data_IF_960254411740
#
_entry.id   IF_960254411740
#
_cell.length_a   1.000
_cell.length_b   1.000
_cell.length_c   1.000
_cell.angle_alpha   90.00
_cell.angle_beta   90.00
_cell.angle_gamma   90.00
#
_symmetry.space_group_name_H-M   'P 1'
#
loop_
_entity.id
_entity.type
_entity.pdbx_description
1 polymer ?
#
# COMPACT_ATOMS: atom_id res chain seq x y z
N UNK A 1 3.76 47.38 38.87
CA UNK A 1 4.47 46.22 39.23
C UNK A 1 3.82 45.58 37.63
N UNK A 2 4.98 46.23 37.03
CA UNK A 2 5.01 45.52 35.26
C UNK A 2 5.39 44.48 35.60
N UNK A 3 4.22 43.46 34.22
CA UNK A 3 5.09 42.06 34.11
C UNK A 3 5.86 41.95 32.82
N UNK A 4 6.58 41.02 32.87
CA UNK A 4 7.91 41.12 31.71
C UNK A 4 7.61 40.44 30.78
N UNK A 5 6.97 40.03 30.21
CA UNK A 5 7.15 38.97 29.39
C UNK A 5 8.35 39.06 28.31
N UNK A 6 8.30 37.42 28.79
CA UNK A 6 9.96 36.85 28.05
C UNK A 6 9.41 36.78 26.68
N UNK A 7 10.42 37.13 25.80
CA UNK A 7 10.14 36.67 24.47
C UNK A 7 10.01 35.23 24.02
N UNK A 8 9.19 34.30 23.73
CA UNK A 8 9.48 33.46 23.31
C UNK A 8 10.91 33.07 22.30
N UNK A 9 11.60 32.42 22.14
CA UNK A 9 12.31 32.44 20.89
C UNK A 9 11.89 31.14 20.04
N UNK A 10 11.19 31.44 18.99
CA UNK A 10 10.55 30.59 18.03
C UNK A 10 11.76 30.23 17.33
N UNK A 11 11.93 28.80 17.47
CA UNK A 11 13.30 27.69 17.44
C UNK A 11 13.02 27.94 15.85
N UNK A 12 14.28 28.62 15.12
CA UNK A 12 14.42 28.63 13.63
C UNK A 12 15.39 27.21 13.28
N UNK A 13 15.42 26.59 13.81
CA UNK A 13 15.96 24.75 13.94
C UNK A 13 14.93 24.02 13.07
N UNK A 14 13.52 23.98 13.34
CA UNK A 14 12.13 23.85 12.31
C UNK A 14 12.46 23.96 11.13
N UNK A 15 12.81 25.36 10.36
CA UNK A 15 12.64 26.11 9.38
C UNK A 15 13.36 25.45 8.25
N UNK A 16 14.91 25.32 8.86
CA UNK A 16 16.01 24.52 7.90
C UNK A 16 15.53 23.14 7.89
N UNK A 17 15.17 22.44 8.03
CA UNK A 17 15.24 20.88 8.21
C UNK A 17 13.56 20.71 7.37
N UNK A 18 12.41 21.52 7.52
CA UNK A 18 11.47 21.89 6.59
C UNK A 18 12.14 22.04 5.48
N UNK A 19 12.82 23.29 5.25
CA UNK A 19 13.16 23.30 3.85
C UNK A 19 13.92 22.36 3.09
N UNK A 20 15.11 21.73 3.95
CA UNK A 20 15.72 20.50 3.26
C UNK A 20 14.61 19.49 2.87
N UNK A 21 13.59 19.00 3.54
CA UNK A 21 12.70 18.19 3.03
C UNK A 21 12.05 18.50 1.92
N UNK A 22 11.51 19.65 1.75
CA UNK A 22 11.13 19.69 0.47
C UNK A 22 11.87 20.13 -0.66
N UNK A 23 13.06 20.65 -0.54
CA UNK A 23 13.94 20.34 -1.74
C UNK A 23 14.10 18.70 -2.03
N UNK A 24 14.11 17.99 -0.62
CA UNK A 24 14.23 16.63 -1.49
C UNK A 24 13.24 15.97 -2.18
N UNK A 25 12.51 16.27 -1.34
CA UNK A 25 11.09 15.93 -2.57
C UNK A 25 10.51 16.18 -3.92
N UNK A 26 11.06 17.44 -3.59
CA UNK A 26 11.12 18.60 -5.18
C UNK A 26 11.73 17.87 -6.12
N UNK A 27 12.90 17.36 -5.74
CA UNK A 27 14.26 16.12 -6.64
C UNK A 27 13.86 14.72 -6.39
N UNK A 28 13.12 14.37 -5.49
CA UNK A 28 12.71 13.19 -5.51
C UNK A 28 12.05 12.64 -6.69
N UNK A 29 12.55 11.26 -7.77
CA UNK A 29 11.89 10.62 -8.84
C UNK A 29 12.08 9.27 -8.87
N UNK A 30 11.23 8.37 -8.46
CA UNK A 30 10.82 7.30 -8.00
C UNK A 30 10.12 6.21 -8.81
N UNK A 31 11.38 6.14 -10.64
CA UNK A 31 10.37 5.30 -11.27
C UNK A 31 9.79 4.04 -11.13
N UNK A 32 8.68 3.85 -11.31
CA UNK A 32 8.18 2.50 -10.74
C UNK A 32 7.17 1.96 -12.04
N UNK A 33 7.84 0.54 -11.82
CA UNK A 33 6.66 -0.99 -12.50
C UNK A 33 5.74 -0.93 -11.95
N UNK A 34 4.80 -1.06 -12.05
CA UNK A 34 2.89 -1.93 -11.78
C UNK A 34 3.47 -3.17 -12.11
N UNK A 35 3.35 -4.28 -11.91
CA UNK A 35 3.11 -5.43 -12.64
C UNK A 35 1.48 -5.49 -13.12
N UNK A 36 1.59 -6.19 -14.34
CA UNK A 36 -0.09 -6.05 -15.17
C UNK A 36 0.52 -7.05 -16.17
N UNK A 37 -0.51 -7.54 -16.42
CA UNK A 37 -0.72 -8.45 -17.72
C UNK A 37 -1.40 -9.92 -17.12
N UNK A 38 -1.77 -11.08 -17.74
CA UNK A 38 -2.63 -12.05 -17.57
C UNK A 38 -1.73 -13.04 -16.38
N UNK A 39 -0.17 -13.00 -16.20
CA UNK A 39 0.10 -13.93 -15.24
C UNK A 39 0.35 -13.10 -13.78
N UNK A 40 -0.56 -12.31 -13.97
CA UNK A 40 -0.52 -11.18 -12.26
C UNK A 40 -1.96 -11.15 -12.05
N UNK A 41 -2.68 -12.40 -11.16
CA UNK A 41 -3.55 -11.80 -10.52
C UNK A 41 -3.57 -10.75 -9.69
N UNK A 42 -3.99 -9.68 -9.61
CA UNK A 42 -4.26 -8.47 -8.97
C UNK A 42 -5.42 -9.00 -7.98
N UNK A 43 -6.06 -9.67 -7.91
CA UNK A 43 -6.97 -10.15 -7.00
C UNK A 43 -8.45 -9.19 -7.59
N UNK A 44 -8.09 -7.94 -8.41
CA UNK A 44 -9.55 -7.23 -8.65
C UNK A 44 -11.03 -8.09 -8.43
N UNK A 45 -10.98 -9.26 -8.80
CA UNK A 45 -12.16 -10.52 -8.55
C UNK A 45 -12.35 -10.49 -6.94
N UNK A 46 -11.82 -10.11 -6.04
CA UNK A 46 -12.39 -9.85 -4.69
C UNK A 46 -13.08 -8.77 -4.91
N UNK A 47 -13.08 -7.63 -5.68
CA UNK A 47 -14.02 -6.37 -5.25
C UNK A 47 -15.54 -6.76 -5.19
N UNK A 48 -16.31 -7.66 -5.87
CA UNK A 48 -17.31 -7.58 -5.52
C UNK A 48 -17.60 -8.55 -4.14
N UNK A 49 -17.00 -9.26 -3.53
CA UNK A 49 -16.57 -9.58 -2.31
C UNK A 49 -16.66 -8.62 -1.20
N UNK A 50 -15.95 -7.70 -1.21
CA UNK A 50 -15.77 -6.53 -0.81
C UNK A 50 -16.58 -5.85 -0.18
N UNK A 51 -17.00 -5.93 1.41
CA UNK A 51 -18.22 -5.10 1.53
C UNK A 51 -18.06 -4.12 2.01
N UNK A 52 -16.72 -3.02 1.39
CA UNK A 52 -16.42 -1.79 2.23
C UNK A 52 -16.08 -1.46 0.41
N UNK A 53 -15.97 -1.96 -0.47
CA UNK A 53 -16.39 -1.66 -2.08
C UNK A 53 -17.53 -1.83 -2.61
N UNK A 54 -18.22 -2.44 -1.73
CA UNK A 54 -19.94 -2.51 -2.72
C UNK A 54 -20.85 -1.75 -2.38
N UNK A 55 -20.77 -0.38 -1.72
CA UNK A 55 -20.69 0.81 -1.13
C UNK A 55 -22.09 0.32 0.00
N UNK A 56 -21.61 -0.94 1.08
CA UNK A 56 -22.36 -1.58 2.21
C UNK A 56 -21.98 -0.36 3.22
N UNK A 57 -23.01 -0.01 4.64
CA UNK A 57 -22.07 0.77 5.59
C UNK A 57 -21.15 0.02 6.60
N UNK A 58 -20.28 0.46 5.77
CA UNK A 58 -18.99 -0.13 6.94
C UNK A 58 -18.52 0.79 7.69
N UNK A 59 -18.40 0.53 8.73
CA UNK A 59 -18.33 1.36 9.91
C UNK A 59 -16.73 1.64 10.07
N UNK A 60 -16.18 0.66 9.40
CA UNK A 60 -14.98 0.33 8.97
C UNK A 60 -14.28 0.17 7.58
N UNK A 61 -14.09 1.06 6.53
CA UNK A 61 -13.88 1.01 5.44
C UNK A 61 -11.93 0.50 5.68
N UNK A 62 -11.63 -0.12 6.45
CA UNK A 62 -10.36 -0.53 6.35
C UNK A 62 -9.91 -1.19 5.32
N UNK A 63 -10.36 -1.56 4.18
CA UNK A 63 -10.40 -2.58 3.17
C UNK A 63 -10.03 -1.72 2.12
N UNK A 64 -10.44 -0.37 1.34
CA UNK A 64 -10.64 0.06 0.03
C UNK A 64 -9.45 0.67 0.17
N UNK A 65 -8.31 1.36 0.93
CA UNK A 65 -6.85 1.74 0.82
C UNK A 65 -5.68 1.55 0.18
N UNK A 66 -6.10 0.12 -0.40
CA UNK A 66 -5.12 -0.24 -1.40
C UNK A 66 -6.01 -0.14 -2.65
N UNK A 67 -6.88 -0.36 -2.68
CA UNK A 67 -7.58 -0.37 -3.76
C UNK A 67 -7.84 1.08 -4.42
N UNK A 68 -7.94 2.00 -3.47
CA UNK A 68 -7.61 4.04 -3.57
C UNK A 68 -6.46 3.89 -4.17
N UNK A 69 -5.25 3.33 -3.53
CA UNK A 69 -3.83 3.42 -4.03
C UNK A 69 -2.98 2.90 -5.04
N UNK A 70 -3.77 1.81 -5.39
CA UNK A 70 -3.37 0.74 -6.52
C UNK A 70 -4.26 1.66 -7.60
N UNK A 71 -5.21 2.16 -7.84
CA UNK A 71 -6.09 3.23 -8.87
C UNK A 71 -5.06 4.56 -8.84
N UNK A 72 -4.91 4.88 -8.01
CA UNK A 72 -3.63 6.02 -7.96
C UNK A 72 -2.26 5.83 -8.71
N UNK A 73 -1.52 5.20 -8.45
CA UNK A 73 -0.69 4.20 -9.12
C UNK A 73 -0.32 4.31 -10.59
N UNK A 74 -1.71 3.84 -11.10
CA UNK A 74 -1.93 3.32 -12.43
C UNK A 74 -1.73 4.52 -13.64
N UNK A 75 -2.10 5.51 -12.90
CA UNK A 75 -2.38 6.88 -13.37
C UNK A 75 -0.94 7.86 -12.91
N UNK A 76 0.37 7.44 -12.23
CA UNK A 76 1.15 8.38 -11.29
C UNK A 76 1.92 8.82 -12.35
N UNK A 77 2.42 10.28 -12.39
CA UNK A 77 3.60 10.42 -13.39
C UNK A 77 5.03 9.85 -13.28
N UNK A 78 5.16 8.73 -12.41
CA UNK A 78 6.14 8.15 -11.74
C UNK A 78 6.26 6.78 -12.70
N UNK A 79 4.96 6.51 -13.07
CA UNK A 79 4.80 4.83 -13.69
C UNK A 79 5.53 4.90 -14.63
N UNK A 80 6.66 3.89 -15.18
CA UNK A 80 6.95 3.87 -16.24
C UNK A 80 6.41 2.44 -16.95
N UNK A 81 6.57 2.00 -18.05
CA UNK A 81 6.17 0.95 -18.62
C UNK A 81 6.97 0.11 -19.04
N UNK A 82 8.53 0.54 -19.08
CA UNK A 82 9.47 -0.68 -19.18
C UNK A 82 10.04 -0.90 -17.58
N UNK A 83 10.04 -1.77 -17.27
CA UNK A 83 10.46 -2.59 -16.15
C UNK A 83 11.66 -2.45 -16.22
N UNK A 84 12.79 -2.21 -16.88
CA UNK A 84 14.51 -2.31 -17.01
C UNK A 84 14.91 -0.94 -16.51
N UNK A 85 13.72 0.30 -16.71
CA UNK A 85 13.77 1.99 -16.67
C UNK A 85 13.70 1.97 -14.99
N UNK A 86 12.97 1.00 -14.28
CA UNK A 86 12.37 1.21 -12.63
C UNK A 86 13.25 1.23 -11.51
N UNK A 87 13.04 2.00 -10.58
CA UNK A 87 13.81 1.98 -9.68
C UNK A 87 13.19 0.69 -8.40
N UNK A 88 11.59 0.99 -8.83
CA UNK A 88 11.09 -0.01 -7.71
C UNK A 88 9.91 -0.93 -8.42
N UNK A 89 9.15 -1.73 -8.00
CA UNK A 89 8.53 -2.67 -8.43
C UNK A 89 6.99 -3.13 -7.90
N UNK A 90 5.73 -2.18 -7.96
CA UNK A 90 5.04 -2.58 -7.09
C UNK A 90 4.33 -3.78 -7.87
N UNK A 91 3.77 -4.63 -6.40
CA UNK A 91 2.62 -5.92 -6.78
C UNK A 91 1.31 -5.62 -6.50
N UNK A 92 0.66 -5.51 -7.75
CA UNK A 92 -0.89 -5.02 -7.67
C UNK A 92 -1.32 -6.13 -6.31
N UNK A 93 -1.34 -6.25 -5.23
CA UNK A 93 -2.59 -7.15 -4.25
C UNK A 93 -3.84 -6.82 -3.38
N UNK A 94 -4.91 -6.55 -3.77
CA UNK A 94 -5.86 -6.21 -2.67
C UNK A 94 -5.85 -7.86 -1.27
N UNK A 95 -4.83 -7.35 -0.43
CA UNK A 95 -4.64 -8.42 0.47
C UNK A 95 -5.67 -8.47 1.60
N UNK A 96 -6.18 -6.86 2.21
CA UNK A 96 -7.20 -6.75 2.61
C UNK A 96 -8.22 -6.81 2.21
N UNK A 97 -9.00 -6.88 0.95
CA UNK A 97 -9.51 -7.32 0.70
C UNK A 97 -10.08 -8.92 -0.09
N UNK A 98 -8.95 -8.95 -0.02
CA UNK A 98 -8.97 -11.18 -0.27
C UNK A 98 -9.07 -11.95 1.09
N UNK A 99 -8.86 -10.77 2.14
CA UNK A 99 -8.75 -11.21 3.51
C UNK A 99 -10.47 -10.83 4.40
N UNK A 100 -11.26 -10.19 4.02
CA UNK A 100 -12.30 -10.26 4.08
C UNK A 100 -13.03 -11.66 4.13
N UNK A 101 -13.67 -11.96 5.38
CA UNK A 101 -15.10 -12.66 4.84
C UNK A 101 -15.93 -12.64 4.40
N UNK A 102 -15.84 -13.23 3.22
CA UNK A 102 -16.63 -13.14 1.70
C UNK A 102 -18.08 -13.18 2.55
N UNK A 103 -19.13 -12.16 2.28
CA UNK A 103 -20.71 -12.67 2.37
C UNK A 103 -20.93 -14.03 2.97
N UNK A 104 -21.45 -14.54 4.31
CA UNK A 104 -21.76 -15.51 4.62
C UNK A 104 -20.34 -16.58 4.87
N UNK A 105 -19.65 -16.07 5.02
CA UNK A 105 -18.32 -16.93 5.76
C UNK A 105 -17.78 -17.89 4.70
N UNK A 106 -17.96 -17.45 3.96
CA UNK A 106 -17.91 -18.92 2.60
C UNK A 106 -16.96 -18.66 1.01
N UNK A 107 -15.63 -18.10 1.30
CA UNK A 107 -14.40 -17.76 0.45
C UNK A 107 -15.16 -16.92 -1.00
N UNK A 108 -14.46 -15.46 -0.67
CA UNK A 108 -15.02 -15.09 -2.29
C UNK A 108 -14.81 -15.87 -3.43
N UNK A 109 -15.95 -16.14 -4.49
CA UNK A 109 -15.86 -17.10 -5.46
C UNK A 109 -14.93 -18.92 -4.99
N UNK A 110 -15.44 -19.60 -4.06
CA UNK A 110 -15.01 -20.38 -3.46
C UNK A 110 -13.52 -20.67 -2.80
N UNK A 111 -12.76 -19.65 -3.56
CA UNK A 111 -11.44 -19.52 -3.17
C UNK A 111 -10.63 -19.49 -2.06
N UNK A 112 -9.89 -19.41 -1.20
CA UNK A 112 -9.30 -19.08 -0.01
C UNK A 112 -8.32 -18.13 -0.62
N UNK A 113 -7.70 -17.02 0.18
CA UNK A 113 -6.69 -15.91 -0.16
C UNK A 113 -5.33 -15.80 -0.45
N UNK A 114 -5.43 -17.32 0.61
CA UNK A 114 -3.95 -17.70 0.14
C UNK A 114 -3.72 -18.07 -1.54
N UNK A 115 -4.14 -18.75 -2.53
CA UNK A 115 -4.26 -19.02 -3.79
C UNK A 115 -4.19 -17.93 -4.29
N UNK A 116 -4.78 -16.62 -3.93
CA UNK A 116 -4.19 -15.39 -4.85
C UNK A 116 -2.64 -15.07 -4.24
N UNK A 117 -1.95 -15.13 -3.00
CA UNK A 117 -1.15 -14.56 -2.38
C UNK A 117 -0.21 -15.47 -3.31
N UNK A 118 0.33 -17.24 -3.44
CA UNK A 118 0.38 -18.40 -3.69
C UNK A 118 0.95 -17.96 -5.15
N UNK A 119 -0.15 -17.66 -5.70
CA UNK A 119 -0.30 -17.49 -7.61
C UNK A 119 0.77 -15.99 -7.86
N UNK A 120 0.34 -15.07 -6.80
CA UNK A 120 0.72 -13.90 -6.70
C UNK A 120 2.61 -13.66 -6.97
N UNK A 121 2.52 -14.58 -5.97
CA UNK A 121 4.40 -14.91 -5.47
C UNK A 121 4.95 -16.02 -6.52
N UNK A 122 3.99 -16.58 -6.81
CA UNK A 122 4.59 -17.65 -7.89
C UNK A 122 5.55 -16.69 -9.14
N UNK A 123 4.20 -16.06 -9.51
CA UNK A 123 3.97 -15.56 -11.25
C UNK A 123 5.26 -13.94 -10.78
N UNK A 124 5.27 -13.69 -9.61
CA UNK A 124 6.63 -12.51 -9.61
C UNK A 124 8.02 -13.24 -9.43
N UNK A 125 7.74 -14.26 -8.56
CA UNK A 125 9.13 -15.11 -8.63
C UNK A 125 9.91 -15.83 -9.84
N UNK A 126 8.48 -15.59 -10.89
CA UNK A 126 9.24 -16.70 -11.73
C UNK A 126 9.84 -15.25 -13.28
N UNK A 127 9.89 -14.14 -12.63
CA UNK A 127 10.20 -12.31 -13.62
C UNK A 127 11.45 -12.16 -13.40
N UNK A 128 11.89 -11.33 -14.56
CA UNK A 128 13.57 -11.35 -14.34
C UNK A 128 13.96 -9.86 -13.40
N UNK A 129 12.81 -9.24 -13.14
CA UNK A 129 12.56 -8.32 -12.27
C UNK A 129 12.91 -8.69 -11.01
N UNK A 130 12.14 -9.38 -9.96
CA UNK A 130 12.77 -10.27 -9.01
C UNK A 130 13.68 -11.05 -9.13
N UNK A 131 14.71 -11.64 -10.24
CA UNK A 131 16.12 -11.67 -10.19
C UNK A 131 16.88 -11.26 -9.71
N UNK A 132 16.80 -10.02 -10.45
CA UNK A 132 18.08 -8.54 -9.83
C UNK A 132 18.44 -8.35 -8.75
N UNK A 133 17.27 -8.06 -7.38
CA UNK A 133 17.26 -8.54 -6.16
C UNK A 133 17.03 -9.22 -5.33
N UNK A 134 16.16 -10.28 -5.40
CA UNK A 134 15.53 -11.68 -5.03
C UNK A 134 14.17 -10.63 -3.95
N UNK A 135 13.57 -9.47 -4.95
CA UNK A 135 12.43 -8.77 -4.28
C UNK A 135 12.74 -7.80 -3.38
N UNK A 136 14.06 -7.40 -2.84
CA UNK A 136 14.26 -5.88 -2.50
C UNK A 136 13.95 -4.89 -2.97
N UNK A 137 13.48 -4.89 -3.79
CA UNK A 137 12.65 -3.60 -4.95
C UNK A 137 11.41 -3.59 -5.28
N UNK A 138 10.67 -5.22 -4.28
CA UNK A 138 9.54 -5.06 -5.02
C UNK A 138 8.50 -4.46 -3.27
N UNK A 139 7.71 -3.76 -3.56
CA UNK A 139 6.66 -3.14 -2.98
C UNK A 139 5.05 -3.71 -3.11
N UNK A 140 4.58 -4.14 -1.97
CA UNK A 140 3.14 -4.09 -1.47
C UNK A 140 2.97 -3.18 -0.32
N UNK A 141 1.80 -2.98 -1.10
CA UNK A 141 0.89 -2.15 0.04
C UNK A 141 -0.30 -2.89 0.51
N UNK A 142 -0.59 -2.19 1.40
CA UNK A 142 -0.96 -3.31 2.62
C UNK A 142 -1.50 -2.20 3.56
N UNK A 143 -2.97 -2.13 3.93
CA UNK A 143 -3.38 -1.22 4.94
C UNK A 143 -4.50 -1.57 5.85
N UNK A 144 -4.50 -1.99 7.01
CA UNK A 144 -4.99 -2.22 8.10
C UNK A 144 -4.81 -1.67 9.67
N UNK A 145 -6.01 -1.48 10.19
CA UNK A 145 -5.81 0.01 10.89
C UNK A 145 -7.43 -0.31 11.97
N UNK A 146 -7.22 -0.29 13.04
CA UNK A 146 -8.60 -1.04 13.94
C UNK A 146 -8.62 0.52 14.98
N UNK A 147 -9.43 0.96 15.27
CA UNK A 147 -9.75 2.40 16.23
C UNK A 147 -9.83 1.66 17.66
N UNK A 148 -10.24 0.25 17.77
CA UNK A 148 -10.05 -0.43 18.83
C UNK A 148 -9.77 -1.57 19.13
N UNK A 149 -8.02 -1.64 19.33
CA UNK A 149 -7.42 -2.97 19.71
C UNK A 149 -6.40 -2.94 20.90
N UNK A 150 -7.41 -3.85 21.83
CA UNK A 150 -6.49 -4.14 22.90
C UNK A 150 -5.81 -4.75 21.78
N UNK A 151 -4.32 -4.55 22.18
CA UNK A 151 -2.91 -5.56 21.94
C UNK A 151 -3.36 -7.05 22.64
N UNK A 152 -2.95 -7.94 21.92
CA UNK A 152 -2.70 -9.42 22.13
C UNK A 152 -2.15 -9.18 22.90
N UNK A 153 -2.14 -9.86 24.22
CA UNK A 153 -1.35 -9.98 25.34
C UNK A 153 0.54 -10.98 24.47
N UNK A 154 1.51 -9.75 24.32
CA UNK A 154 2.76 -10.47 24.05
C UNK A 154 3.38 -11.26 24.43
N UNK A 155 3.37 -12.85 23.58
CA UNK A 155 3.92 -13.77 24.33
C UNK A 155 5.28 -13.63 25.42
N UNK A 156 5.20 -14.63 26.29
CA UNK A 156 6.40 -14.15 27.07
C UNK A 156 7.90 -14.22 26.44
#
# INVERSE_FOLDING_TARGET
MGDVGLPHAESEEGSVEDQRHEDIRGRLQLPFFLYEGPNIDDGTWFEPCARGLRGETVTEDQYSGEHYFLSQLRGHRWRVRDPATALLFVVPLYINAALQPSVAGTSCNGTHYQRLLDATAAAVASTEQYARHQGADHLIVCNSWKLSQRPPAQAP
#
